data_IF_485664951952
#
_entry.id   IF_485664951952
#
_cell.length_a   1.000
_cell.length_b   1.000
_cell.length_c   1.000
_cell.angle_alpha   90.00
_cell.angle_beta   90.00
_cell.angle_gamma   90.00
#
_symmetry.space_group_name_H-M   'P 1'
#
loop_
_entity.id
_entity.type
_entity.pdbx_description
1 polymer ?
#
# COMPACT_ATOMS: atom_id res chain seq x y z
N UNK A 1 22.05 6.92 -7.52
CA UNK A 1 22.40 6.70 -6.56
C UNK A 1 22.15 7.16 -5.98
N UNK A 2 20.92 7.70 -5.54
CA UNK A 2 20.19 9.07 -5.24
C UNK A 2 19.62 8.26 -3.81
N UNK A 3 20.09 9.12 -2.74
CA UNK A 3 19.26 8.50 -0.69
C UNK A 3 18.23 9.03 -1.13
N UNK A 4 16.96 8.45 -1.47
CA UNK A 4 15.78 8.30 -0.98
C UNK A 4 15.59 8.60 0.38
N UNK A 5 14.92 9.12 0.80
CA UNK A 5 15.13 9.30 2.46
C UNK A 5 14.59 8.81 3.45
N UNK A 6 15.45 7.81 3.60
CA UNK A 6 15.18 7.27 5.16
C UNK A 6 14.16 8.03 6.61
N UNK A 7 14.75 9.62 5.92
CA UNK A 7 14.30 10.31 6.80
C UNK A 7 12.81 10.58 7.28
N UNK A 8 11.84 10.22 5.94
CA UNK A 8 10.88 10.84 6.05
C UNK A 8 9.80 9.70 6.81
N UNK A 9 10.27 8.60 6.88
CA UNK A 9 9.39 7.19 7.32
C UNK A 9 9.76 7.42 8.95
N UNK A 10 11.25 7.46 9.28
CA UNK A 10 11.32 8.05 10.84
C UNK A 10 10.72 8.86 10.77
N UNK A 11 10.81 10.27 10.63
CA UNK A 11 10.07 11.84 11.10
C UNK A 11 8.95 11.12 11.30
N UNK A 12 7.91 10.71 10.68
CA UNK A 12 7.08 10.25 11.18
C UNK A 12 6.48 9.30 12.09
N UNK A 13 7.58 8.03 12.09
CA UNK A 13 7.28 7.35 13.40
C UNK A 13 7.63 8.16 14.97
N UNK A 14 8.34 9.06 14.60
CA UNK A 14 9.04 9.41 16.06
C UNK A 14 8.58 10.69 16.44
N UNK A 15 7.75 11.52 15.30
CA UNK A 15 6.80 12.67 15.52
C UNK A 15 5.35 12.17 16.72
N UNK A 16 4.76 10.92 16.00
CA UNK A 16 3.93 10.02 16.69
C UNK A 16 4.40 10.35 18.08
N UNK A 17 5.72 9.79 18.24
CA UNK A 17 6.24 9.63 19.85
C UNK A 17 6.16 10.52 20.51
N UNK A 18 6.50 11.60 20.22
CA UNK A 18 6.68 12.52 20.94
C UNK A 18 5.53 13.38 21.52
N UNK A 19 4.30 13.57 20.77
CA UNK A 19 2.88 13.86 20.82
C UNK A 19 2.18 12.90 22.10
N UNK A 20 2.56 11.63 21.97
CA UNK A 20 2.36 10.90 23.44
C UNK A 20 2.57 11.02 24.46
N UNK A 21 3.85 11.55 24.59
CA UNK A 21 4.44 11.75 26.10
C UNK A 21 4.15 13.13 26.34
N UNK A 22 3.66 14.01 25.73
CA UNK A 22 3.04 15.28 26.32
C UNK A 22 1.64 15.51 26.74
N UNK A 23 1.46 14.65 26.78
CA UNK A 23 -0.19 14.35 27.15
C UNK A 23 -0.48 14.05 28.04
N UNK A 24 0.73 13.21 28.54
CA UNK A 24 0.97 12.43 30.48
C UNK A 24 1.51 12.81 31.07
N UNK A 25 1.83 14.31 30.97
CA UNK A 25 2.92 15.21 31.92
C UNK A 25 2.32 16.40 32.34
N UNK A 26 0.80 16.14 32.78
CA UNK A 26 0.55 17.20 33.66
C UNK A 26 -0.34 16.89 34.82
N UNK A 27 0.25 17.75 35.85
CA UNK A 27 -0.23 17.68 37.56
C UNK A 27 -0.52 16.25 38.37
N UNK A 28 0.85 16.53 38.53
CA UNK A 28 0.83 16.15 40.34
C UNK A 28 1.10 17.31 40.75
N UNK A 29 0.28 17.95 42.20
CA UNK A 29 1.47 17.34 43.41
C UNK A 29 0.49 17.26 44.48
N UNK A 30 1.22 16.15 45.48
CA UNK A 30 1.62 16.32 46.80
C UNK A 30 0.59 16.40 47.84
N UNK A 31 0.45 15.41 48.49
CA UNK A 31 0.76 14.47 50.04
C UNK A 31 0.14 15.06 51.19
N UNK A 32 0.25 14.46 52.29
CA UNK A 32 -0.16 13.41 52.57
C UNK A 32 -0.49 13.32 54.23
N UNK A 33 -0.22 11.67 54.62
CA UNK A 33 -0.54 11.50 55.98
C UNK A 33 -0.50 9.87 56.95
N UNK A 34 0.39 9.56 57.59
CA UNK A 34 0.72 8.43 58.03
C UNK A 34 -0.65 7.96 58.71
N UNK A 35 -0.71 6.68 58.80
CA UNK A 35 -0.80 5.75 60.31
C UNK A 35 -0.92 4.45 60.59
N UNK A 36 0.22 3.37 60.40
CA UNK A 36 0.74 2.56 61.95
C UNK A 36 -0.11 1.33 61.92
N UNK A 37 0.48 0.37 61.33
CA UNK A 37 0.46 -0.91 62.31
C UNK A 37 -0.37 -2.21 61.82
N UNK A 38 0.48 -3.17 61.41
CA UNK A 38 -0.08 -4.68 61.45
C UNK A 38 1.23 -5.74 60.99
N UNK A 39 2.12 -5.95 62.01
CA UNK A 39 3.48 -7.22 61.78
C UNK A 39 2.04 -8.44 61.44
N UNK A 40 2.75 -8.88 60.09
CA UNK A 40 2.70 -10.72 60.11
C UNK A 40 3.90 -10.97 59.10
N UNK A 41 4.95 -11.65 60.22
CA UNK A 41 6.06 -12.08 59.20
C UNK A 41 5.75 -13.40 58.33
N UNK A 42 5.35 -13.39 57.19
CA UNK A 42 5.98 -14.87 56.93
C UNK A 42 6.58 -14.65 55.14
N UNK A 43 7.21 -15.91 55.43
CA UNK A 43 8.31 -16.07 54.54
C UNK A 43 8.73 -15.46 53.35
N UNK A 44 10.41 -14.64 53.45
CA UNK A 44 11.39 -14.89 52.54
C UNK A 44 11.51 -16.28 52.01
N UNK A 45 10.78 -16.34 51.04
CA UNK A 45 11.37 -17.57 49.81
C UNK A 45 11.29 -16.96 48.19
N UNK A 46 12.17 -16.49 47.58
CA UNK A 46 12.93 -16.75 46.31
C UNK A 46 11.60 -16.13 45.58
N UNK A 47 11.20 -14.57 45.45
CA UNK A 47 11.21 -14.34 43.88
C UNK A 47 12.15 -13.98 43.24
N UNK A 48 13.13 -14.71 42.96
CA UNK A 48 14.40 -14.35 41.75
C UNK A 48 14.22 -14.89 40.33
N UNK A 49 13.10 -15.94 40.52
CA UNK A 49 13.14 -16.74 39.23
C UNK A 49 12.18 -16.23 38.24
N UNK A 50 11.08 -15.96 38.05
CA UNK A 50 10.24 -15.10 37.59
C UNK A 50 10.74 -14.33 36.19
N UNK A 51 12.43 -13.41 36.34
CA UNK A 51 12.81 -12.49 35.64
C UNK A 51 13.90 -13.64 34.30
N UNK A 52 14.26 -14.53 34.61
CA UNK A 52 14.93 -15.90 33.63
C UNK A 52 13.71 -16.25 33.19
N UNK A 53 12.59 -16.42 33.04
CA UNK A 53 11.71 -16.61 32.29
C UNK A 53 10.79 -16.11 30.84
N UNK A 54 10.86 -14.57 31.59
CA UNK A 54 10.61 -13.47 30.51
C UNK A 54 11.38 -13.30 29.57
N UNK A 55 12.90 -13.65 29.86
CA UNK A 55 13.99 -13.00 28.75
C UNK A 55 13.82 -14.33 27.96
N UNK A 56 13.35 -15.49 28.12
CA UNK A 56 13.61 -16.63 27.48
C UNK A 56 12.43 -16.66 26.36
N UNK A 57 11.48 -16.45 27.08
CA UNK A 57 10.21 -16.22 26.19
C UNK A 57 10.10 -15.38 25.49
N UNK A 58 10.72 -14.15 25.69
CA UNK A 58 10.63 -12.90 24.77
C UNK A 58 11.71 -13.26 23.59
N UNK A 59 12.98 -13.69 24.08
CA UNK A 59 13.85 -14.50 22.93
C UNK A 59 13.13 -15.07 21.89
N UNK A 60 12.22 -16.06 22.17
CA UNK A 60 11.83 -17.34 21.66
C UNK A 60 10.50 -16.47 20.53
N UNK A 61 9.85 -15.77 21.08
CA UNK A 61 8.88 -15.08 20.36
C UNK A 61 9.38 -14.35 19.24
N UNK A 62 10.99 -13.51 19.34
CA UNK A 62 11.45 -13.15 18.55
C UNK A 62 12.15 -13.36 17.10
N UNK A 63 12.28 -14.73 17.81
CA UNK A 63 13.25 -16.28 16.96
C UNK A 63 12.16 -16.37 16.16
N UNK A 64 10.91 -16.32 16.58
CA UNK A 64 9.60 -16.92 15.72
C UNK A 64 8.91 -15.67 15.01
N UNK A 65 9.32 -14.57 15.24
CA UNK A 65 8.70 -13.46 14.61
C UNK A 65 9.73 -13.52 13.43
N UNK A 66 10.81 -13.71 13.51
CA UNK A 66 11.73 -13.19 12.22
C UNK A 66 11.75 -14.70 11.72
N UNK A 67 11.56 -15.74 11.78
CA UNK A 67 11.14 -17.23 11.20
C UNK A 67 10.19 -16.79 10.15
N UNK A 68 8.66 -16.06 10.99
CA UNK A 68 7.66 -15.83 9.81
C UNK A 68 7.91 -14.51 8.62
N UNK A 69 8.48 -14.08 9.35
CA UNK A 69 9.10 -12.55 8.41
C UNK A 69 10.00 -13.31 7.15
N UNK A 70 10.93 -14.05 7.48
CA UNK A 70 11.48 -14.92 6.68
C UNK A 70 10.80 -15.79 5.70
N UNK A 71 9.88 -16.21 5.83
CA UNK A 71 8.99 -16.85 5.19
C UNK A 71 7.79 -16.05 4.16
N UNK A 72 7.84 -14.93 4.54
CA UNK A 72 7.14 -14.01 4.09
C UNK A 72 8.19 -13.45 2.75
N UNK A 73 9.33 -13.14 3.73
CA UNK A 73 10.65 -12.84 2.58
C UNK A 73 10.79 -13.53 1.00
N UNK A 74 10.43 -15.16 1.53
CA UNK A 74 10.80 -15.91 0.27
C UNK A 74 9.31 -15.71 -0.60
N UNK A 75 8.11 -15.94 -0.17
CA UNK A 75 7.04 -15.94 -0.73
C UNK A 75 7.43 -14.66 -1.96
N UNK A 76 7.53 -13.36 -1.22
CA UNK A 76 7.23 -12.07 -2.19
C UNK A 76 8.66 -12.05 -3.39
N UNK A 77 9.68 -13.07 -2.41
CA UNK A 77 10.90 -13.03 -3.71
C UNK A 77 10.49 -14.08 -4.81
N UNK A 78 9.69 -15.01 -4.96
CA UNK A 78 9.32 -15.72 -5.66
C UNK A 78 8.52 -15.11 -6.69
N UNK A 79 7.22 -14.47 -5.90
CA UNK A 79 6.49 -13.28 -6.43
C UNK A 79 7.05 -12.76 -7.66
N UNK A 80 7.96 -11.39 -6.90
CA UNK A 80 8.78 -10.59 -7.51
C UNK A 80 9.64 -11.15 -8.76
N UNK A 81 10.56 -12.33 -8.78
CA UNK A 81 10.96 -12.98 -9.67
C UNK A 81 9.68 -13.68 -10.94
N UNK A 82 8.73 -13.98 -10.70
CA UNK A 82 7.50 -14.65 -11.50
C UNK A 82 7.38 -13.26 -12.21
N UNK A 83 7.02 -12.40 -12.00
CA UNK A 83 6.13 -10.98 -12.28
C UNK A 83 7.61 -10.22 -13.26
N UNK A 84 8.76 -10.31 -12.97
CA UNK A 84 9.90 -9.86 -14.10
C UNK A 84 10.16 -10.67 -15.09
N UNK A 85 10.24 -12.04 -14.64
CA UNK A 85 9.84 -12.68 -15.91
C UNK A 85 8.79 -12.68 -16.68
N UNK A 86 7.41 -12.57 -16.79
CA UNK A 86 6.46 -12.41 -17.21
C UNK A 86 6.24 -11.27 -17.82
N UNK A 87 6.42 -9.99 -17.37
CA UNK A 87 5.25 -8.62 -18.00
C UNK A 87 6.61 -8.34 -19.41
N UNK A 88 7.73 -8.51 -19.56
CA UNK A 88 8.79 -8.32 -20.78
C UNK A 88 8.06 -9.03 -21.76
N UNK A 89 7.44 -9.66 -21.69
CA UNK A 89 6.74 -10.84 -22.84
C UNK A 89 5.72 -10.39 -23.03
N UNK A 90 4.90 -9.66 -22.29
CA UNK A 90 3.30 -9.19 -22.56
C UNK A 90 2.83 -8.06 -23.49
N UNK A 91 4.12 -6.71 -23.55
CA UNK A 91 3.56 -5.62 -24.05
C UNK A 91 4.81 -4.57 -24.78
N UNK A 92 4.95 -4.99 -26.02
CA UNK A 92 6.07 -3.26 -26.01
C UNK A 92 6.03 -2.08 -25.55
N UNK A 93 4.61 -2.11 -25.86
CA UNK A 93 4.52 -0.69 -24.25
C UNK A 93 3.76 -0.46 -22.90
N UNK A 94 4.23 0.02 -22.13
CA UNK A 94 3.64 -0.06 -20.73
C UNK A 94 2.01 0.08 -20.77
N UNK A 95 0.99 -0.52 -19.73
CA UNK A 95 -0.37 -0.15 -19.40
C UNK A 95 -0.57 1.12 -19.34
N UNK A 96 0.46 2.05 -18.29
CA UNK A 96 0.24 3.64 -17.94
C UNK A 96 0.52 4.49 -19.13
N UNK A 97 1.10 4.44 -19.74
CA UNK A 97 2.06 5.51 -21.36
C UNK A 97 0.82 4.79 -22.39
N UNK A 98 -0.01 3.24 -22.08
CA UNK A 98 -1.01 3.52 -23.13
C UNK A 98 -2.32 4.06 -22.80
N UNK A 99 -2.10 4.15 -21.62
CA UNK A 99 -3.59 5.02 -21.04
C UNK A 99 -3.76 6.58 -21.30
N UNK A 100 -2.35 6.43 -21.00
CA UNK A 100 -1.86 8.38 -20.68
C UNK A 100 -2.57 9.09 -19.32
N UNK A 101 -2.74 7.58 -18.35
CA UNK A 101 -3.37 8.26 -17.31
C UNK A 101 -2.35 7.78 -16.19
N UNK A 102 -1.68 8.89 -15.44
CA UNK A 102 -0.66 8.63 -14.46
C UNK A 102 -0.80 8.70 -12.97
N UNK A 103 -0.97 7.70 -11.87
CA UNK A 103 -0.96 8.09 -10.53
C UNK A 103 -0.05 9.46 -9.79
N UNK A 104 0.99 9.73 -10.67
CA UNK A 104 1.35 10.70 -9.97
C UNK A 104 1.74 12.31 -11.21
N UNK A 105 2.00 13.24 -10.86
CA UNK A 105 2.35 14.17 -12.14
C UNK A 105 3.47 13.99 -12.58
N UNK A 106 3.91 13.14 -14.37
CA UNK A 106 4.78 13.06 -14.56
C UNK A 106 5.29 14.32 -15.39
N UNK A 107 5.99 15.44 -14.95
CA UNK A 107 6.40 15.95 -15.37
C UNK A 107 7.15 15.66 -17.25
N UNK A 108 7.62 16.13 -18.41
CA UNK A 108 8.73 15.96 -19.19
C UNK A 108 9.72 16.68 -18.35
N UNK A 109 10.44 16.36 -18.08
CA UNK A 109 12.03 17.34 -18.70
C UNK A 109 12.41 17.57 -19.87
N UNK A 110 11.76 18.62 -20.03
CA UNK A 110 11.36 19.46 -21.61
C UNK A 110 13.27 20.05 -22.00
N UNK A 111 14.14 18.92 -22.49
CA UNK A 111 15.10 19.30 -22.95
C UNK A 111 15.03 19.95 -24.78
N UNK A 112 14.44 19.24 -24.91
CA UNK A 112 14.53 19.91 -26.50
C UNK A 112 12.97 19.46 -26.99
N UNK A 113 12.67 20.92 -26.39
CA UNK A 113 11.07 21.55 -27.60
C UNK A 113 11.11 22.89 -26.93
N UNK A 114 11.42 24.13 -28.30
CA UNK A 114 11.11 25.39 -27.88
C UNK A 114 9.95 25.87 -27.23
N UNK A 115 10.88 26.73 -26.11
CA UNK A 115 9.56 27.89 -25.29
C UNK A 115 8.62 28.14 -26.14
N UNK A 116 7.19 27.73 -25.89
CA UNK A 116 6.05 27.98 -25.23
C UNK A 116 5.89 27.78 -23.82
N UNK A 117 5.92 28.71 -22.72
CA UNK A 117 6.13 28.44 -21.63
C UNK A 117 4.56 27.45 -21.13
N UNK A 118 5.47 26.71 -20.25
CA UNK A 118 4.16 26.61 -18.84
C UNK A 118 3.21 27.25 -18.58
N UNK A 119 2.07 27.46 -19.09
CA UNK A 119 1.04 27.80 -17.76
C UNK A 119 1.35 27.64 -16.60
N UNK A 120 1.97 28.36 -16.02
CA UNK A 120 1.87 28.25 -15.22
C UNK A 120 0.46 28.17 -13.66
N UNK A 121 -0.09 27.04 -14.01
CA UNK A 121 -1.13 27.29 -12.91
C UNK A 121 0.04 27.16 -11.11
N UNK A 122 -0.12 28.27 -10.57
CA UNK A 122 0.48 28.97 -9.70
C UNK A 122 -0.24 27.87 -8.15
N UNK A 123 -1.60 27.25 -8.47
CA UNK A 123 -1.87 26.05 -7.34
C UNK A 123 -1.59 25.08 -7.48
N UNK A 124 -0.49 24.17 -8.33
CA UNK A 124 -0.27 22.80 -8.31
C UNK A 124 0.83 22.39 -7.77
N UNK A 125 0.99 22.31 -6.58
CA UNK A 125 2.32 21.80 -5.55
C UNK A 125 3.05 20.63 -6.43
N UNK A 126 3.41 20.03 -7.06
CA UNK A 126 3.95 18.99 -7.40
C UNK A 126 4.67 18.59 -8.08
N UNK A 127 5.94 17.64 -7.54
CA UNK A 127 7.26 17.51 -8.19
C UNK A 127 7.56 16.93 -9.11
N UNK A 128 7.78 17.54 -10.57
CA UNK A 128 8.21 16.23 -11.50
C UNK A 128 9.28 15.60 -11.14
N UNK A 129 8.63 13.91 -11.19
CA UNK A 129 9.54 13.07 -10.88
C UNK A 129 10.76 12.08 -11.89
N UNK A 130 11.46 11.88 -11.47
CA UNK A 130 12.60 11.30 -12.31
C UNK A 130 12.02 10.41 -13.63
N UNK A 131 12.78 10.41 -15.07
CA UNK A 131 12.59 9.38 -15.57
C UNK A 131 13.17 7.58 -14.81
N UNK A 132 13.49 7.63 -14.00
CA UNK A 132 13.99 6.31 -13.91
C UNK A 132 13.00 6.04 -12.80
N UNK A 133 12.20 7.22 -11.81
CA UNK A 133 11.42 7.13 -10.87
C UNK A 133 10.23 6.68 -11.72
N UNK A 134 9.72 7.68 -12.30
CA UNK A 134 8.53 6.86 -13.87
C UNK A 134 8.34 5.60 -14.35
N UNK A 135 9.96 5.10 -15.02
CA UNK A 135 9.62 3.56 -15.31
C UNK A 135 9.75 2.71 -14.14
N UNK A 136 10.19 2.84 -13.01
CA UNK A 136 9.93 1.86 -11.49
C UNK A 136 8.48 1.96 -11.31
N UNK A 137 7.72 3.16 -10.75
CA UNK A 137 6.49 3.40 -11.04
C UNK A 137 5.44 2.51 -12.21
N UNK A 138 5.50 2.75 -13.20
CA UNK A 138 4.78 2.40 -14.00
C UNK A 138 5.13 0.24 -13.94
N UNK A 139 6.68 -0.06 -13.99
CA UNK A 139 6.62 -1.44 -13.61
C UNK A 139 5.87 -1.76 -12.45
N UNK A 140 5.93 -1.22 -11.26
CA UNK A 140 4.95 -1.33 -10.22
C UNK A 140 3.64 -1.79 -10.27
N UNK A 141 3.02 -1.19 -11.17
CA UNK A 141 1.41 -0.89 -11.59
C UNK A 141 1.38 -2.20 -12.28
N UNK A 142 2.07 -2.51 -13.28
CA UNK A 142 1.61 -3.82 -13.59
C UNK A 142 2.35 -5.11 -13.74
N UNK A 143 3.26 -4.65 -12.64
CA UNK A 143 3.46 -6.27 -11.91
C UNK A 143 2.37 -6.51 -10.79
N UNK A 144 1.39 -5.34 -10.33
CA UNK A 144 0.46 -5.89 -9.27
C UNK A 144 -0.82 -6.10 -10.19
N UNK A 145 -1.39 -5.41 -11.65
CA UNK A 145 -2.30 -5.75 -12.02
C UNK A 145 -2.18 -6.90 -13.20
N UNK A 146 -1.35 -6.95 -13.83
CA UNK A 146 -0.90 -8.49 -14.58
C UNK A 146 -0.98 -9.66 -13.77
N UNK A 147 -0.27 -9.66 -12.94
CA UNK A 147 -0.43 -10.42 -11.84
C UNK A 147 -1.66 -10.94 -11.24
N UNK A 148 -2.25 -9.90 -10.63
CA UNK A 148 -3.91 -10.41 -10.58
C UNK A 148 -4.61 -10.88 -11.42
N UNK A 149 -4.36 -10.41 -12.90
CA UNK A 149 -5.06 -10.73 -13.89
C UNK A 149 -4.27 -11.93 -14.47
N UNK A 150 -3.70 -13.00 -13.71
CA UNK A 150 -3.03 -14.20 -14.09
C UNK A 150 -2.19 -13.97 -15.47
N UNK A 151 -1.72 -12.69 -16.33
CA UNK A 151 -1.02 -12.60 -17.04
C UNK A 151 -2.23 -13.07 -18.51
N UNK A 152 -3.36 -13.11 -18.00
CA UNK A 152 -4.25 -13.08 -19.57
C UNK A 152 -4.30 -11.89 -20.12
N UNK A 153 -3.81 -12.25 -21.39
CA UNK A 153 -4.01 -10.47 -22.71
C UNK A 153 -5.46 -10.17 -23.07
N UNK A 154 -6.18 -10.84 -22.69
CA UNK A 154 -7.44 -10.98 -23.23
C UNK A 154 -8.42 -10.40 -22.22
N UNK A 155 -7.99 -10.92 -20.48
CA UNK A 155 -8.38 -9.56 -19.25
C UNK A 155 -8.01 -8.26 -19.28
N UNK A 156 -6.75 -8.02 -19.35
CA UNK A 156 -5.91 -7.40 -19.72
C UNK A 156 -6.23 -6.04 -20.19
N UNK A 157 -6.65 -6.22 -21.72
CA UNK A 157 -7.57 -5.72 -22.73
C UNK A 157 -8.53 -5.07 -22.42
N UNK A 158 -9.26 -5.98 -21.35
CA UNK A 158 -10.66 -5.86 -20.64
C UNK A 158 -10.47 -4.72 -20.05
N UNK A 159 -9.39 -5.10 -19.11
CA UNK A 159 -9.11 -3.89 -17.77
C UNK A 159 -8.49 -2.30 -18.73
N UNK A 160 -8.08 -2.78 -20.00
CA UNK A 160 -7.23 -1.39 -20.37
C UNK A 160 -8.68 -0.72 -21.14
N UNK A 161 -9.58 -1.58 -21.57
CA UNK A 161 -10.90 -0.60 -22.36
C UNK A 161 -11.79 -0.48 -21.01
N UNK A 162 -11.52 -0.57 -20.19
CA UNK A 162 -12.31 0.08 -19.06
C UNK A 162 -12.08 1.62 -18.87
N UNK A 163 -10.82 1.53 -18.17
CA UNK A 163 -9.74 2.56 -17.62
C UNK A 163 -9.81 3.60 -18.95
N UNK A 164 -9.22 3.64 -20.07
CA UNK A 164 -9.88 3.99 -21.50
C UNK A 164 -11.15 4.76 -20.74
N UNK A 165 -12.60 4.36 -20.79
CA UNK A 165 -13.61 4.99 -20.88
C UNK A 165 -13.72 6.51 -19.78
N UNK A 166 -12.81 6.01 -19.06
CA UNK A 166 -12.63 6.90 -18.00
C UNK A 166 -11.85 8.17 -18.33
N UNK A 167 -11.09 7.92 -19.38
CA UNK A 167 -10.01 9.43 -19.95
C UNK A 167 -10.77 10.82 -20.13
N UNK A 168 -10.07 11.68 -19.37
CA UNK A 168 -10.73 12.93 -20.00
C UNK A 168 -10.25 13.75 -19.00
N UNK A 169 -10.63 15.16 -18.93
CA UNK A 169 -10.11 16.22 -17.64
C UNK A 169 -11.00 15.91 -16.74
N UNK A 170 -12.26 15.47 -16.68
CA UNK A 170 -12.70 15.25 -15.56
C UNK A 170 -12.83 14.53 -14.32
N UNK A 171 -13.50 14.32 -13.73
CA UNK A 171 -13.21 13.85 -12.51
C UNK A 171 -13.46 12.66 -12.37
N UNK A 172 -13.88 11.90 -13.39
CA UNK A 172 -13.99 10.17 -13.62
C UNK A 172 -12.12 9.91 -13.78
N UNK A 173 -11.92 10.54 -14.56
CA UNK A 173 -9.85 10.36 -14.89
C UNK A 173 -9.48 10.06 -13.66
N UNK A 174 -10.17 10.76 -12.56
CA UNK A 174 -9.61 10.67 -11.15
C UNK A 174 -9.67 9.58 -10.83
N UNK A 175 -10.79 8.99 -10.64
CA UNK A 175 -11.18 7.84 -10.13
C UNK A 175 -10.55 6.62 -10.90
N UNK A 176 -9.78 6.61 -11.98
CA UNK A 176 -8.60 5.52 -12.60
C UNK A 176 -7.31 5.70 -12.13
N UNK A 177 -6.98 7.11 -11.97
CA UNK A 177 -5.89 7.83 -11.42
C UNK A 177 -5.46 7.13 -9.53
N UNK A 178 -6.99 7.09 -8.86
CA UNK A 178 -7.05 6.24 -7.28
C UNK A 178 -6.76 4.98 -7.09
N UNK A 179 -7.05 4.27 -8.54
CA UNK A 179 -7.18 2.79 -8.47
C UNK A 179 -5.31 2.57 -8.75
N UNK A 180 -5.21 3.20 -9.43
CA UNK A 180 -3.56 3.39 -10.16
C UNK A 180 -2.93 3.41 -9.38
N UNK A 181 -2.86 4.72 -8.19
CA UNK A 181 -2.10 4.71 -6.87
C UNK A 181 -2.36 3.56 -5.77
N UNK A 182 -3.29 3.16 -5.61
CA UNK A 182 -3.65 2.24 -4.62
C UNK A 182 -2.97 0.99 -5.35
N UNK A 183 -2.87 0.72 -6.52
CA UNK A 183 -1.77 -0.28 -6.46
C UNK A 183 -0.34 -0.11 -6.60
N UNK A 184 0.22 0.94 -6.87
CA UNK A 184 1.30 1.38 -6.92
C UNK A 184 2.17 1.25 -5.24
N UNK A 185 0.99 1.92 -4.52
CA UNK A 185 1.39 2.34 -3.16
C UNK A 185 1.64 0.32 -2.10
N UNK A 186 0.09 -0.28 -2.84
CA UNK A 186 0.87 -1.24 -2.30
C UNK A 186 2.21 -1.81 -3.11
N UNK A 187 2.23 -2.17 -4.01
CA UNK A 187 3.39 -2.56 -4.93
C UNK A 187 4.82 -2.11 -3.80
N UNK A 188 4.87 -0.85 -4.08
CA UNK A 188 5.85 -0.15 -3.37
C UNK A 188 6.31 -0.99 -1.92
N UNK A 189 5.21 -0.97 -1.06
CA UNK A 189 5.25 -1.27 0.32
C UNK A 189 5.81 -2.75 0.52
N UNK A 190 5.05 -3.79 -0.56
CA UNK A 190 5.63 -4.85 -0.56
C UNK A 190 7.34 -5.15 -1.27
N UNK A 191 7.55 -4.05 -1.63
CA UNK A 191 8.99 -4.17 -2.06
C UNK A 191 10.44 -3.99 -1.19
N UNK A 192 9.71 -2.75 -0.69
CA UNK A 192 10.29 -2.25 0.89
C UNK A 192 10.49 -3.03 1.77
N UNK A 193 9.21 -3.90 2.08
CA UNK A 193 9.59 -5.01 2.97
C UNK A 193 10.19 -6.10 2.54
N UNK A 194 10.24 -6.58 1.44
CA UNK A 194 11.14 -7.61 0.75
C UNK A 194 12.56 -7.00 1.04
N UNK A 195 13.05 -5.71 0.78
CA UNK A 195 14.75 -5.07 0.73
C UNK A 195 15.04 -5.00 2.35
N UNK A 196 13.88 -4.67 3.02
CA UNK A 196 13.81 -4.89 4.90
C UNK A 196 14.59 -6.35 5.34
N UNK A 197 13.41 -6.94 4.75
CA UNK A 197 13.67 -8.84 5.43
C UNK A 197 14.83 -9.03 4.88
N UNK A 198 14.91 -9.16 3.46
CA UNK A 198 16.54 -9.48 3.18
C UNK A 198 18.20 -9.07 3.74
N UNK A 199 17.48 -8.09 4.17
CA UNK A 199 18.92 -7.50 5.43
C UNK A 199 18.81 -7.87 6.88
N UNK A 200 19.12 -9.34 6.61
CA UNK A 200 19.77 -9.95 8.10
C UNK A 200 19.92 -9.36 9.08
N UNK A 201 20.98 -8.40 8.87
CA UNK A 201 21.43 -7.57 9.70
C UNK A 201 20.68 -6.81 10.60
N UNK A 202 19.83 -6.04 9.66
CA UNK A 202 19.07 -5.36 10.25
C UNK A 202 18.19 -5.53 10.63
N UNK A 203 17.64 -6.87 10.34
CA UNK A 203 16.42 -7.76 10.79
C UNK A 203 16.55 -7.96 12.31
N UNK A 204 17.45 -8.11 12.39
CA UNK A 204 18.09 -9.26 13.96
C UNK A 204 18.60 -7.95 14.88
N UNK A 205 18.47 -6.24 14.44
CA UNK A 205 18.34 -5.54 15.39
C UNK A 205 16.95 -5.10 15.75
N UNK A 206 16.40 -5.18 14.99
CA UNK A 206 14.52 -4.89 15.73
C UNK A 206 14.44 -5.71 16.91
N UNK A 207 13.42 -4.78 17.96
CA UNK A 207 12.81 -5.20 18.80
C UNK A 207 11.68 -6.17 18.96
N UNK A 208 10.89 -6.96 19.56
CA UNK A 208 9.91 -7.58 19.47
C UNK A 208 8.41 -7.00 19.07
N UNK A 209 8.76 -5.79 19.29
CA UNK A 209 7.85 -5.02 18.99
C UNK A 209 7.48 -4.57 17.41
N UNK A 210 8.82 -4.10 17.49
CA UNK A 210 9.04 -3.46 15.69
C UNK A 210 8.73 -4.76 14.86
N UNK A 211 9.28 -5.88 15.09
CA UNK A 211 9.18 -7.18 14.30
C UNK A 211 7.67 -7.70 14.60
N UNK A 212 6.67 -7.34 15.45
CA UNK A 212 5.30 -8.01 15.56
C UNK A 212 5.05 -6.64 14.62
N UNK A 213 5.09 -4.96 14.49
CA UNK A 213 4.80 -4.67 13.73
C UNK A 213 4.70 -4.61 12.31
N UNK A 214 6.20 -4.70 12.05
CA UNK A 214 6.47 -5.76 10.42
C UNK A 214 5.69 -6.45 10.21
N UNK A 215 5.28 -7.55 10.78
CA UNK A 215 4.53 -8.67 10.55
C UNK A 215 3.18 -8.27 10.28
N UNK A 216 2.94 -7.41 10.90
CA UNK A 216 1.00 -6.90 10.48
C UNK A 216 1.62 -6.23 9.42
N UNK A 217 2.01 -5.37 9.36
CA UNK A 217 2.32 -4.81 7.95
C UNK A 217 2.33 -5.40 6.58
N UNK A 218 3.17 -6.39 6.73
CA UNK A 218 3.19 -6.98 5.64
C UNK A 218 2.46 -8.22 5.39
N UNK A 219 2.23 -8.73 6.30
CA UNK A 219 0.64 -9.56 6.22
C UNK A 219 -0.65 -8.87 6.03
N UNK A 220 -0.72 -7.31 6.10
CA UNK A 220 -1.89 -7.14 6.17
C UNK A 220 -1.70 -6.57 4.48
N UNK A 221 -0.79 -5.77 3.93
CA UNK A 221 -0.48 -5.74 2.28
C UNK A 221 -0.22 -6.80 1.61
N UNK A 222 0.08 -7.61 1.67
CA UNK A 222 -0.22 -9.60 1.15
C UNK A 222 -1.61 -9.81 1.09
N UNK A 223 -2.48 -9.40 2.07
CA UNK A 223 -4.04 -9.43 1.93
C UNK A 223 -4.36 -8.73 1.31
N UNK A 224 -3.83 -7.51 1.36
CA UNK A 224 -4.63 -6.24 0.50
C UNK A 224 -4.07 -6.74 -1.11
N UNK A 225 -3.05 -7.43 -1.26
CA UNK A 225 -2.85 -7.77 -2.76
C UNK A 225 -3.43 -9.03 -3.05
N UNK A 226 -3.96 -9.99 -2.34
CA UNK A 226 -4.64 -10.90 -2.79
C UNK A 226 -6.18 -10.62 -2.94
N UNK A 227 -6.91 -9.48 -2.32
CA UNK A 227 -8.04 -9.01 -2.21
C UNK A 227 -8.49 -8.12 -3.01
N UNK A 228 -7.14 -7.54 -3.79
CA UNK A 228 -7.08 -6.49 -4.94
C UNK A 228 -7.42 -7.87 -6.44
N UNK A 229 -6.38 -8.40 -6.31
CA UNK A 229 -6.65 -9.50 -6.80
C UNK A 229 -8.19 -10.02 -6.98
N UNK A 230 -8.77 -10.76 -6.75
CA UNK A 230 -10.22 -11.15 -6.48
C UNK A 230 -10.93 -9.99 -7.30
N UNK A 231 -11.13 -8.49 -6.54
CA UNK A 231 -11.96 -7.38 -6.80
C UNK A 231 -11.67 -7.42 -7.86
N UNK A 232 -10.07 -6.93 -8.78
CA UNK A 232 -9.92 -6.98 -10.61
C UNK A 232 -10.65 -7.65 -11.36
N UNK A 233 -10.33 -9.36 -11.09
CA UNK A 233 -10.94 -10.46 -11.59
C UNK A 233 -12.28 -9.98 -11.65
N UNK A 234 -13.42 -9.59 -10.50
CA UNK A 234 -14.48 -9.72 -10.71
C UNK A 234 -14.87 -7.93 -11.54
N UNK A 235 -13.78 -6.83 -11.58
CA UNK A 235 -14.08 -5.68 -12.41
C UNK A 235 -14.46 -6.14 -14.15
N UNK A 236 -13.06 -7.15 -13.97
CA UNK A 236 -13.07 -7.23 -15.69
C UNK A 236 -14.05 -8.39 -16.31
N UNK A 237 -14.35 -9.45 -15.66
CA UNK A 237 -15.81 -10.27 -15.90
C UNK A 237 -17.20 -9.47 -15.65
N UNK A 238 -17.13 -8.29 -14.76
CA UNK A 238 -18.99 -7.94 -14.70
C UNK A 238 -19.02 -6.59 -15.18
N UNK A 239 -18.39 -5.75 -15.63
CA UNK A 239 -17.57 -4.42 -16.04
C UNK A 239 -17.79 -4.56 -17.77
N UNK A 240 -16.75 -5.03 -17.68
CA UNK A 240 -16.44 -4.86 -19.77
C UNK A 240 -17.34 -5.78 -20.39
N UNK A 241 -18.21 -6.56 -19.81
CA UNK A 241 -19.80 -7.09 -20.90
C UNK A 241 -20.97 -6.03 -20.89
N UNK A 242 -21.21 -5.17 -19.75
CA UNK A 242 -21.83 -4.16 -19.58
C UNK A 242 -21.76 -2.79 -20.64
N UNK A 243 -20.25 -2.59 -20.51
CA UNK A 243 -19.91 -1.44 -20.84
C UNK A 243 -19.99 -1.34 -22.93
N UNK A 244 -20.39 -3.53 -22.61
CA UNK A 244 -20.06 -3.41 -24.54
C UNK A 244 -21.58 -3.21 -24.67
N UNK A 245 -22.49 -3.55 -24.05
CA UNK A 245 -23.98 -4.38 -24.30
C UNK A 245 -24.15 -2.25 -24.19
N UNK A 246 -23.92 -0.99 -24.16
CA UNK A 246 -24.65 -0.14 -24.99
C UNK A 246 -23.95 0.49 -25.95
N UNK A 247 -23.73 -0.80 -26.82
CA UNK A 247 -23.69 -0.66 -28.19
C UNK A 247 -24.77 -0.58 -28.98
N UNK A 248 -25.54 0.76 -29.30
CA UNK A 248 -26.28 0.80 -30.47
C UNK A 248 -25.93 1.92 -31.11
N UNK A 249 -26.78 1.96 -32.45
CA UNK A 249 -26.83 2.49 -33.86
C UNK A 249 -27.05 3.52 -34.59
N UNK A 250 -27.18 4.95 -33.12
CA UNK A 250 -27.43 5.80 -33.02
C UNK A 250 -26.88 6.62 -32.80
N UNK A 251 -25.90 8.26 -33.88
CA UNK A 251 -24.88 8.78 -33.17
C UNK A 251 -25.23 9.87 -32.05
N UNK A 252 -26.79 10.34 -32.30
CA UNK A 252 -27.31 11.50 -31.62
C UNK A 252 -27.15 11.60 -29.95
N UNK A 253 -27.00 10.18 -29.69
CA UNK A 253 -27.16 10.04 -28.58
C UNK A 253 -25.87 9.54 -28.23
N UNK A 254 -24.48 10.16 -28.53
CA UNK A 254 -23.58 9.32 -28.35
C UNK A 254 -22.72 9.84 -26.59
N UNK A 255 -23.00 11.00 -26.31
CA UNK A 255 -22.53 12.02 -24.97
C UNK A 255 -23.26 11.38 -23.83
N UNK A 256 -24.55 11.13 -23.99
CA UNK A 256 -25.45 10.66 -23.23
C UNK A 256 -24.94 9.27 -22.65
N UNK A 257 -24.89 8.25 -23.46
CA UNK A 257 -24.50 7.01 -23.39
C UNK A 257 -22.92 6.88 -23.08
N UNK A 258 -21.89 7.81 -23.17
CA UNK A 258 -20.43 7.81 -22.99
C UNK A 258 -20.72 7.88 -21.59
N UNK A 259 -21.29 9.10 -20.54
CA UNK A 259 -22.01 9.43 -19.56
C UNK A 259 -22.42 8.13 -19.07
N UNK A 260 -23.18 7.54 -19.22
CA UNK A 260 -24.36 6.06 -18.64
C UNK A 260 -22.70 5.49 -18.11
N UNK A 261 -22.25 4.89 -19.29
CA UNK A 261 -20.82 3.95 -19.09
C UNK A 261 -20.07 4.47 -17.96
N UNK A 262 -19.38 5.57 -18.30
CA UNK A 262 -18.46 6.28 -17.40
C UNK A 262 -19.20 6.16 -16.00
N UNK A 263 -20.70 6.83 -15.26
CA UNK A 263 -21.22 6.20 -14.20
C UNK A 263 -21.32 5.17 -13.56
N UNK A 264 -21.19 4.10 -14.27
CA UNK A 264 -21.62 2.89 -13.91
C UNK A 264 -20.16 2.38 -13.70
N UNK A 265 -19.19 2.68 -14.45
CA UNK A 265 -18.14 2.27 -14.16
C UNK A 265 -17.14 2.80 -12.63
N UNK A 266 -17.90 4.33 -12.46
CA UNK A 266 -17.52 5.14 -11.09
C UNK A 266 -17.96 4.46 -10.34
N UNK A 267 -19.10 4.21 -10.01
CA UNK A 267 -20.12 3.27 -8.86
C UNK A 267 -19.41 1.72 -8.80
N UNK A 268 -19.34 1.17 -9.29
CA UNK A 268 -18.82 0.20 -9.26
C UNK A 268 -16.99 0.16 -8.58
N UNK A 269 -15.93 1.23 -9.42
CA UNK A 269 -14.89 1.48 -8.52
C UNK A 269 -14.60 1.94 -7.55
N UNK A 270 -15.88 3.02 -7.02
CA UNK A 270 -16.20 3.85 -5.93
C UNK A 270 -16.49 2.75 -4.81
N UNK A 271 -17.37 1.76 -5.20
CA UNK A 271 -17.90 0.67 -3.84
C UNK A 271 -17.03 -0.42 -3.95
N UNK A 272 -16.17 -0.99 -4.85
CA UNK A 272 -14.99 -2.35 -4.56
C UNK A 272 -13.90 -1.66 -4.17
N UNK A 273 -13.45 -0.78 -4.35
CA UNK A 273 -12.08 -0.40 -4.29
C UNK A 273 -11.56 0.33 -2.62
N UNK A 274 -12.45 0.69 -1.93
CA UNK A 274 -12.50 1.86 -0.71
C UNK A 274 -11.67 0.93 0.36
N UNK A 275 -11.44 -0.76 0.07
CA UNK A 275 -10.55 -0.96 1.40
C UNK A 275 -8.89 -0.88 1.08
N UNK A 276 -9.06 -0.14 -0.18
CA UNK A 276 -7.10 -0.03 -0.35
C UNK A 276 -6.19 0.99 -0.51
N UNK A 277 -6.95 1.94 0.61
CA UNK A 277 -6.89 3.43 0.63
C UNK A 277 -6.29 2.81 2.59
N UNK A 278 -5.73 1.88 2.74
CA UNK A 278 -5.51 1.52 3.99
C UNK A 278 -4.03 1.56 4.43
N UNK A 279 -2.87 1.72 3.34
CA UNK A 279 -1.61 2.08 2.83
C UNK A 279 -1.07 2.53 3.70
N UNK A 280 -1.43 3.94 4.24
CA UNK A 280 -0.88 5.04 5.05
C UNK A 280 -1.22 4.89 6.95
N UNK A 281 -2.43 3.52 7.45
CA UNK A 281 -2.52 3.57 8.41
C UNK A 281 -1.93 3.23 9.39
N UNK A 282 -2.34 3.37 10.78
CA UNK A 282 -1.37 2.95 11.65
C UNK A 282 -1.48 1.31 12.04
N UNK A 283 -0.16 0.22 12.50
CA UNK A 283 -0.40 -0.69 12.62
C UNK A 283 -1.73 -1.20 13.63
N UNK A 284 -1.98 -0.60 14.58
CA UNK A 284 -3.16 -0.92 15.33
C UNK A 284 -4.61 -1.08 14.14
N UNK A 285 -5.08 0.38 13.24
CA UNK A 285 -5.87 0.22 12.54
C UNK A 285 -5.84 -0.63 11.24
N UNK A 286 -4.50 -0.78 10.96
CA UNK A 286 -4.17 -2.26 10.06
C UNK A 286 -4.71 -3.91 10.36
N UNK A 287 -4.22 -3.88 11.94
CA UNK A 287 -4.53 -4.74 12.55
C UNK A 287 -6.15 -4.97 13.17
N UNK A 288 -6.34 -4.12 13.52
CA UNK A 288 -8.07 -4.34 13.09
C UNK A 288 -8.46 -4.37 11.78
N UNK A 289 -8.55 -4.20 10.66
CA UNK A 289 -8.81 -4.38 9.64
C UNK A 289 -8.36 -5.81 8.78
N UNK A 290 -7.65 -6.00 9.31
CA UNK A 290 -6.81 -7.53 8.83
C UNK A 290 -7.75 -8.37 9.62
N UNK A 291 -8.00 -8.20 10.76
CA UNK A 291 -8.91 -9.06 11.72
C UNK A 291 -10.73 -9.18 10.82
N UNK A 292 -10.72 -8.08 10.26
CA UNK A 292 -12.43 -7.89 9.74
C UNK A 292 -12.25 -8.57 8.15
N UNK A 293 -10.87 -8.69 7.78
CA UNK A 293 -10.95 -9.48 6.23
C UNK A 293 -10.81 -10.87 6.71
N UNK A 294 -10.35 -11.48 7.99
CA UNK A 294 -9.81 -12.90 7.64
C UNK A 294 -11.19 -13.27 8.06
N UNK A 295 -12.45 -12.40 9.05
CA UNK A 295 -13.27 -13.21 9.46
C UNK A 295 -14.54 -13.40 8.34
N UNK A 296 -14.44 -13.02 7.51
CA UNK A 296 -15.64 -13.23 6.04
C UNK A 296 -14.90 -14.13 4.97
#
# INVERSE_FOLDING_TARGET
>A
MTKFKLDVIRLNIITAILALICISCTANPIDPKVNENANSKENTENSENASGDLNSLNQKHRKDAIAKLKEFGKKLEAQKKQEVEKIPNLTETNLVDTLKIYPMYYGKNKKDEKIEEPEKDPETKFTVVSEEIQKNEKLQIERMIYSSLNYETDKINKLKEILETLKGKDEHENIAISLLYATLDIQEHLDYYLELIKQEDKLNTLNLKELQELLIHVEFDLTLKEKFKETLEKTVNEVHPKIKEYHFIDSDMKKIKDNVKKDYIISHITKNYQIFDYSTHSTESKQNKLNELKAK
#
